data_IF_916492641011
#
_entry.id   IF_916492641011
#
_cell.length_a   1.000
_cell.length_b   1.000
_cell.length_c   1.000
_cell.angle_alpha   90.00
_cell.angle_beta   90.00
_cell.angle_gamma   90.00
#
_symmetry.space_group_name_H-M   'P 1'
#
loop_
_entity.id
_entity.type
_entity.pdbx_description
1 polymer ?
#
# COMPACT_ATOMS: atom_id res chain seq x y z
N UNK A 1 4.15 1.25 9.73
CA UNK A 1 4.44 1.43 8.40
C UNK A 1 5.63 0.38 8.47
N UNK A 2 6.37 0.43 7.27
CA UNK A 2 7.88 -0.16 7.53
C UNK A 2 8.85 0.42 7.03
N UNK A 3 10.73 0.35 7.11
CA UNK A 3 11.35 1.00 6.52
C UNK A 3 12.26 -0.11 6.36
N UNK A 4 12.84 -0.24 5.06
CA UNK A 4 13.75 -0.65 4.39
C UNK A 4 15.41 0.26 4.92
N UNK A 5 15.92 -0.81 5.75
CA UNK A 5 17.29 -0.19 6.05
C UNK A 5 17.46 0.87 5.90
N UNK A 6 17.16 1.93 7.15
CA UNK A 6 16.45 3.31 6.75
C UNK A 6 18.44 3.64 7.79
N UNK A 7 19.15 3.26 7.98
CA UNK A 7 20.25 3.75 8.52
C UNK A 7 21.07 4.27 6.68
N UNK A 8 20.81 3.50 5.61
CA UNK A 8 21.27 3.66 4.71
C UNK A 8 20.40 4.22 3.58
N UNK A 9 19.21 3.93 3.44
CA UNK A 9 18.21 4.40 2.71
C UNK A 9 17.29 5.65 3.61
N UNK A 10 17.10 6.38 4.97
CA UNK A 10 16.71 7.15 5.40
C UNK A 10 15.70 6.56 5.67
N UNK A 11 14.54 7.32 6.70
CA UNK A 11 13.91 7.49 7.25
C UNK A 11 11.96 7.95 6.17
N UNK A 12 11.19 7.02 6.68
CA UNK A 12 9.73 7.44 6.06
C UNK A 12 9.99 9.34 5.82
N UNK A 13 9.92 9.30 4.23
CA UNK A 13 9.23 11.24 4.23
C UNK A 13 8.92 11.58 5.19
N UNK A 14 8.80 13.06 5.32
CA UNK A 14 7.95 13.76 6.29
C UNK A 14 6.74 14.17 6.01
N UNK A 15 6.56 14.17 4.30
CA UNK A 15 5.65 14.14 3.76
C UNK A 15 4.36 13.25 4.11
N UNK A 16 4.59 12.07 3.89
CA UNK A 16 4.17 11.02 4.21
C UNK A 16 3.67 10.94 5.96
N UNK A 17 5.08 10.34 6.99
CA UNK A 17 5.30 9.84 8.11
C UNK A 17 4.07 11.31 8.96
N UNK A 18 3.81 12.51 8.29
CA UNK A 18 2.88 13.44 9.25
C UNK A 18 1.38 13.39 8.78
N UNK A 19 1.34 12.52 8.21
CA UNK A 19 -0.23 12.22 7.64
C UNK A 19 -0.16 11.08 8.53
N UNK A 20 0.27 10.11 9.08
CA UNK A 20 -0.11 9.17 10.34
C UNK A 20 -0.61 9.65 11.45
N UNK A 21 -1.39 8.87 12.56
CA UNK A 21 -2.03 9.08 13.34
C UNK A 21 -0.50 9.09 14.63
N UNK A 22 -0.50 9.90 15.31
CA UNK A 22 0.26 9.71 16.33
C UNK A 22 0.74 7.94 17.16
N UNK A 23 1.60 7.91 17.28
CA UNK A 23 2.48 6.52 18.12
C UNK A 23 2.32 5.62 16.74
N UNK A 24 1.91 5.55 15.55
CA UNK A 24 1.87 4.51 14.36
C UNK A 24 3.26 3.77 14.71
N UNK A 25 3.29 2.23 14.46
CA UNK A 25 4.48 1.76 14.73
C UNK A 25 5.15 1.54 13.53
N UNK A 26 6.37 2.07 13.88
CA UNK A 26 7.61 1.83 12.31
C UNK A 26 8.52 0.42 12.68
N UNK A 27 8.07 -0.35 11.40
CA UNK A 27 9.24 -1.66 11.51
C UNK A 27 10.35 -1.70 10.60
N UNK A 28 11.56 -1.83 11.19
CA UNK A 28 12.71 -1.65 10.24
C UNK A 28 12.81 -2.83 9.57
N UNK A 29 13.38 -3.33 8.50
CA UNK A 29 13.45 -4.02 7.85
C UNK A 29 14.40 -4.88 7.19
N UNK A 30 15.60 -5.74 6.89
CA UNK A 30 16.06 -5.81 5.93
C UNK A 30 16.03 -6.70 4.85
N UNK A 31 14.37 -7.64 4.86
CA UNK A 31 13.61 -8.80 3.95
C UNK A 31 13.42 -7.43 2.77
N UNK A 32 12.98 -8.00 1.78
CA UNK A 32 12.49 -7.27 1.02
C UNK A 32 10.91 -7.27 1.09
N UNK A 33 10.13 -8.75 1.30
CA UNK A 33 8.58 -8.69 1.92
C UNK A 33 8.82 -8.43 3.24
N UNK A 34 8.16 -7.80 3.76
CA UNK A 34 7.44 -6.85 5.25
C UNK A 34 6.63 -8.16 6.02
N UNK A 35 6.17 -8.92 5.09
CA UNK A 35 6.00 -10.18 5.87
C UNK A 35 6.93 -11.51 6.33
N UNK A 36 8.02 -11.15 5.44
CA UNK A 36 9.07 -11.83 6.36
C UNK A 36 9.50 -11.16 7.67
N UNK A 37 8.90 -9.45 7.77
CA UNK A 37 9.65 -9.00 8.91
C UNK A 37 8.59 -9.40 10.11
N UNK A 38 8.99 -10.55 11.31
CA UNK A 38 7.75 -11.20 12.16
C UNK A 38 6.91 -10.22 13.11
N UNK A 39 8.02 -9.19 13.53
CA UNK A 39 7.49 -8.04 13.87
C UNK A 39 5.67 -7.36 13.06
N UNK A 40 6.09 -7.29 11.76
CA UNK A 40 5.15 -7.09 10.94
C UNK A 40 3.96 -7.76 10.92
N UNK A 41 4.30 -9.58 10.30
CA UNK A 41 3.14 -10.16 9.88
C UNK A 41 2.48 -10.66 11.36
N UNK A 42 2.74 -10.28 12.71
CA UNK A 42 1.97 -10.31 14.03
C UNK A 42 1.54 -9.17 14.37
N UNK A 43 1.76 -8.52 14.20
CA UNK A 43 0.87 -7.13 14.10
C UNK A 43 -0.21 -7.02 12.95
N UNK A 44 -0.16 -7.51 12.00
CA UNK A 44 -1.01 -7.72 11.01
C UNK A 44 -1.92 -8.90 11.40
N UNK A 45 -1.92 -10.09 11.50
CA UNK A 45 -2.58 -11.18 12.20
C UNK A 45 -3.28 -10.34 13.46
N UNK A 46 -2.74 -9.68 14.52
CA UNK A 46 -3.51 -9.13 15.45
C UNK A 46 -4.33 -7.92 15.44
N UNK A 47 -4.58 -7.57 14.11
CA UNK A 47 -5.61 -6.92 13.51
C UNK A 47 -7.03 -7.32 13.02
N UNK A 48 -6.56 -8.81 13.33
CA UNK A 48 -7.86 -9.66 12.47
C UNK A 48 -8.75 -9.06 11.06
N UNK A 49 -7.80 -8.52 10.58
CA UNK A 49 -8.57 -7.92 9.32
C UNK A 49 -7.97 -8.63 7.78
N UNK A 50 -8.66 -9.52 7.16
CA UNK A 50 -8.52 -10.22 6.10
C UNK A 50 -8.22 -9.35 4.63
N UNK A 51 -8.52 -7.83 4.34
CA UNK A 51 -8.02 -7.27 3.54
C UNK A 51 -7.03 -6.21 3.56
N UNK A 52 -6.54 -6.09 2.64
CA UNK A 52 -5.04 -5.38 2.70
C UNK A 52 -4.84 -4.40 1.68
N UNK A 53 -4.69 -3.17 1.73
CA UNK A 53 -4.51 -2.45 0.95
C UNK A 53 -3.16 -1.99 0.67
N UNK A 54 -2.28 -2.08 -0.28
CA UNK A 54 -1.18 -2.38 -0.46
C UNK A 54 -0.39 -0.76 -1.17
N UNK A 55 0.43 0.18 -0.67
CA UNK A 55 0.93 1.60 -1.32
C UNK A 55 2.32 1.54 -0.92
N UNK A 56 3.47 2.10 -1.90
CA UNK A 56 4.92 2.60 -1.51
C UNK A 56 5.73 1.84 -2.74
N UNK A 57 6.73 1.94 -2.17
CA UNK A 57 8.03 1.39 -2.90
C UNK A 57 8.81 0.57 -2.89
N UNK A 58 9.61 -0.59 -3.57
CA UNK A 58 9.43 -0.24 -5.51
C UNK A 58 8.13 -1.61 -5.39
N UNK A 59 7.37 -0.74 -6.67
CA UNK A 59 6.56 -1.91 -7.02
C UNK A 59 7.31 -3.33 -7.34
N UNK A 60 8.40 -3.37 -8.26
CA UNK A 60 9.23 -4.56 -8.82
C UNK A 60 10.01 -5.51 -7.14
N UNK A 61 10.07 -4.61 -6.66
CA UNK A 61 10.78 -5.37 -5.36
C UNK A 61 9.79 -5.26 -3.86
N UNK A 62 9.74 -4.81 -2.74
CA UNK A 62 9.52 -4.46 -1.59
C UNK A 62 7.99 -5.20 -1.92
N UNK A 63 7.12 -4.10 -2.88
CA UNK A 63 5.58 -4.56 -3.12
C UNK A 63 5.27 -5.82 -3.88
N UNK A 64 6.21 -5.95 -4.58
CA UNK A 64 5.77 -7.26 -5.23
C UNK A 64 6.03 -8.47 -4.53
N UNK A 65 7.07 -8.74 -3.78
CA UNK A 65 7.19 -9.83 -2.83
C UNK A 65 6.43 -9.62 -1.51
N UNK A 66 5.95 -8.47 -1.09
CA UNK A 66 4.67 -8.52 0.45
C UNK A 66 3.61 -9.49 -0.34
N UNK A 67 3.14 -8.26 -1.16
CA UNK A 67 1.67 -8.81 -2.30
C UNK A 67 1.62 -10.73 -2.46
N UNK A 68 2.51 -10.99 -2.88
CA UNK A 68 2.80 -12.64 -2.71
C UNK A 68 2.40 -13.27 -1.79
N UNK A 69 3.64 -12.96 -0.68
CA UNK A 69 3.19 -13.22 0.52
C UNK A 69 1.92 -13.30 1.50
N UNK A 70 0.79 -12.17 0.95
CA UNK A 70 -0.01 -12.32 1.89
C UNK A 70 -1.45 -12.69 0.74
N UNK A 71 -1.02 -12.75 -0.27
CA UNK A 71 -2.05 -13.47 -1.03
C UNK A 71 -1.95 -15.31 -0.51
N UNK A 72 -0.03 -15.58 -0.57
CA UNK A 72 -0.04 -17.01 0.10
C UNK A 72 -0.40 -16.97 1.37
N UNK A 73 -0.81 -16.12 2.39
CA UNK A 73 -0.81 -16.37 3.36
C UNK A 73 -2.82 -16.21 3.50
N UNK A 74 -3.07 -16.12 2.12
CA UNK A 74 -4.91 -16.03 2.26
C UNK A 74 -5.98 -14.72 2.42
N UNK A 75 -5.02 -13.73 2.52
CA UNK A 75 -5.60 -12.43 2.16
C UNK A 75 -6.09 -12.00 1.19
N UNK A 76 -7.12 -11.24 1.18
CA UNK A 76 -7.59 -10.25 0.01
C UNK A 76 -6.89 -9.08 -0.35
N UNK A 77 -5.74 -9.07 -1.35
CA UNK A 77 -4.66 -7.87 -1.42
C UNK A 77 -5.39 -7.02 -2.33
N UNK A 78 -5.53 -5.60 -2.13
CA UNK A 78 -5.66 -4.75 -2.88
C UNK A 78 -4.26 -4.06 -3.38
N UNK A 79 -3.67 -3.74 -4.34
CA UNK A 79 -2.25 -2.79 -5.14
C UNK A 79 -3.05 -1.46 -5.14
N UNK A 80 -2.92 -0.27 -4.82
CA UNK A 80 -3.14 1.19 -5.03
C UNK A 80 -2.04 1.46 -6.52
N UNK A 81 -2.60 1.37 -7.59
CA UNK A 81 -1.39 1.96 -8.90
C UNK A 81 -1.20 3.39 -8.62
N UNK A 82 -1.83 4.29 -8.57
CA UNK A 82 -1.45 5.68 -8.03
C UNK A 82 -0.71 5.52 -6.74
N UNK A 83 -0.40 5.03 -6.20
CA UNK A 83 0.54 4.41 -4.86
C UNK A 83 1.60 3.68 -4.81
N UNK A 84 2.05 3.60 -5.82
CA UNK A 84 3.18 2.40 -6.28
C UNK A 84 3.79 3.09 -7.41
N UNK A 85 5.30 3.09 -6.78
CA UNK A 85 6.09 3.15 -7.86
C UNK A 85 7.68 2.36 -7.53
N UNK A 86 8.10 2.55 -9.15
CA UNK A 86 9.77 1.89 -9.05
C UNK A 86 10.65 2.89 -9.92
N UNK A 87 11.85 2.92 -9.35
CA UNK A 87 12.96 3.81 -9.81
C UNK A 87 13.00 4.12 -11.61
N UNK A 88 12.49 2.63 -12.37
CA UNK A 88 12.73 2.44 -13.56
C UNK A 88 11.13 2.27 -14.07
N UNK A 89 10.64 2.67 -14.65
CA UNK A 89 9.28 2.68 -15.31
C UNK A 89 9.18 0.85 -15.85
N UNK A 90 9.88 0.80 -16.70
CA UNK A 90 9.95 -0.74 -17.22
C UNK A 90 9.86 -1.64 -16.29
N UNK A 91 10.45 -1.57 -15.04
CA UNK A 91 10.02 -2.28 -13.74
C UNK A 91 8.44 -2.49 -13.39
N UNK A 92 7.89 -1.49 -13.81
CA UNK A 92 6.22 -1.88 -12.78
C UNK A 92 5.49 -2.83 -13.95
N UNK A 93 5.67 -2.87 -15.34
CA UNK A 93 5.07 -3.18 -15.36
C UNK A 93 4.39 -5.12 -15.44
N UNK A 94 5.93 -5.72 -15.72
CA UNK A 94 6.02 -7.54 -15.34
C UNK A 94 5.83 -6.84 -13.83
N UNK A 95 5.89 -6.44 -12.82
CA UNK A 95 5.37 -6.74 -11.44
C UNK A 95 3.51 -6.26 -11.28
N UNK A 96 3.42 -5.89 -12.16
CA UNK A 96 2.24 -5.94 -12.16
C UNK A 96 1.20 -6.87 -12.40
N UNK A 97 1.86 -7.20 -13.68
CA UNK A 97 1.90 -8.51 -14.12
C UNK A 97 1.81 -9.73 -13.28
N UNK A 98 2.95 -10.19 -12.59
CA UNK A 98 3.09 -11.25 -11.88
C UNK A 98 2.69 -10.83 -10.30
N UNK A 99 2.18 -10.19 -9.74
CA UNK A 99 1.08 -9.74 -8.61
C UNK A 99 -0.26 -10.16 -9.11
N UNK A 100 -0.61 -9.94 -10.21
CA UNK A 100 -1.96 -9.47 -10.92
C UNK A 100 -2.62 -11.21 -11.32
N UNK A 101 -1.17 -11.79 -11.76
CA UNK A 101 -1.31 -13.36 -11.97
C UNK A 101 -1.13 -14.35 -10.50
N UNK A 102 -0.89 -13.73 -9.37
CA UNK A 102 -0.63 -14.68 -7.86
C UNK A 102 -2.57 -14.37 -7.76
N UNK A 103 -3.59 -13.48 -8.08
CA UNK A 103 -4.44 -13.08 -7.04
C UNK A 103 -4.76 -11.92 -6.34
N UNK A 104 -3.76 -10.55 -6.46
CA UNK A 104 -4.15 -9.66 -6.40
C UNK A 104 -4.67 -8.48 -7.36
N UNK A 105 -5.74 -8.22 -6.76
CA UNK A 105 -7.01 -7.24 -6.87
C UNK A 105 -6.31 -5.47 -7.52
N UNK A 106 -6.64 -5.42 -8.47
CA UNK A 106 -5.75 -3.98 -9.34
C UNK A 106 -6.52 -2.55 -8.77
N UNK A 107 -6.35 -1.74 -8.17
CA UNK A 107 -7.27 -0.46 -7.68
C UNK A 107 -6.51 0.69 -7.84
N UNK A 108 -6.88 1.49 -7.43
CA UNK A 108 -6.24 3.11 -7.08
C UNK A 108 -7.10 3.63 -5.97
N UNK A 109 -6.46 4.86 -5.09
CA UNK A 109 -6.78 5.21 -3.99
C UNK A 109 -7.60 5.75 -3.97
N UNK A 110 -8.57 6.17 -4.92
CA UNK A 110 -9.90 7.08 -5.33
C UNK A 110 -11.20 5.76 -5.23
N UNK A 111 -10.66 4.25 -5.69
CA UNK A 111 -11.61 3.53 -5.97
C UNK A 111 -11.56 2.73 -4.46
N UNK A 112 -10.59 3.06 -4.38
CA UNK A 112 -10.45 1.86 -3.19
C UNK A 112 -11.20 2.57 -2.15
N UNK A 113 -10.97 3.83 -1.93
CA UNK A 113 -11.95 4.56 -0.63
C UNK A 113 -13.30 4.51 -1.18
N UNK A 114 -13.37 4.47 -2.59
CA UNK A 114 -15.36 4.65 -2.73
C UNK A 114 -15.49 3.30 -2.64
N UNK A 115 -14.96 2.12 -2.99
CA UNK A 115 -15.45 0.61 -2.62
C UNK A 115 -15.73 0.57 -0.98
N UNK A 116 -15.05 1.07 -0.55
CA UNK A 116 -15.06 1.73 1.68
C UNK A 116 -16.76 2.07 1.60
N UNK A 117 -16.93 3.20 0.98
CA UNK A 117 -18.20 4.23 1.92
C UNK A 117 -19.46 3.11 0.85
N UNK A 118 -19.05 2.58 -0.23
CA UNK A 118 -20.82 2.23 -1.10
C UNK A 118 -21.50 3.14 -1.69
N UNK A 119 -21.73 3.92 -0.71
CA UNK A 119 -22.90 4.94 -1.41
C UNK A 119 -22.53 6.30 -0.67
N UNK A 120 -23.22 7.29 -1.87
CA UNK A 120 -23.15 8.77 -1.35
C UNK A 120 -23.40 9.13 -0.04
N UNK A 121 -25.16 8.52 0.36
CA UNK A 121 -25.90 8.71 1.33
C UNK A 121 -24.94 8.46 2.61
N UNK A 122 -23.90 7.64 2.63
CA UNK A 122 -23.13 7.00 3.87
C UNK A 122 -22.51 8.75 4.42
N UNK A 123 -22.61 8.82 6.22
CA UNK A 123 -22.51 9.42 6.60
C UNK A 123 -20.91 10.05 6.23
N UNK A 124 -20.02 9.22 6.36
CA UNK A 124 -18.33 8.99 6.20
C UNK A 124 -18.06 9.73 4.56
N UNK A 125 -19.26 9.72 3.63
CA UNK A 125 -19.21 10.23 2.33
C UNK A 125 -18.71 11.50 1.93
N UNK A 126 -19.72 12.70 2.89
CA UNK A 126 -18.33 13.84 2.87
C UNK A 126 -17.24 14.01 2.91
N UNK A 127 -16.84 13.61 3.92
CA UNK A 127 -15.56 13.34 4.42
C UNK A 127 -14.79 12.55 3.17
N UNK A 128 -14.88 11.66 2.80
CA UNK A 128 -13.98 10.88 1.72
C UNK A 128 -14.26 11.99 0.33
N UNK A 129 -15.13 12.45 -0.07
CA UNK A 129 -15.29 13.15 -0.98
C UNK A 129 -14.20 14.62 -0.82
N UNK A 130 -14.55 15.42 0.46
CA UNK A 130 -13.53 16.40 0.42
C UNK A 130 -11.82 16.06 0.36
N UNK A 131 -11.59 14.88 1.15
CA UNK A 131 -10.13 14.19 0.44
C UNK A 131 -9.68 13.99 -0.81
N UNK A 132 -10.61 13.70 -1.82
CA UNK A 132 -10.55 13.36 -2.73
C UNK A 132 -10.32 14.74 -3.86
N UNK A 133 -11.04 15.58 -3.59
CA UNK A 133 -11.03 16.72 -4.23
C UNK A 133 -9.92 17.90 -3.23
N UNK A 134 -9.02 17.65 -2.31
CA UNK A 134 -7.67 18.37 -1.62
C UNK A 134 -6.71 17.49 -1.84
N UNK A 135 -6.32 16.35 -2.80
CA UNK A 135 -5.41 15.58 -2.59
C UNK A 135 -5.71 15.09 -4.40
N UNK A 136 -5.41 16.02 -5.07
CA UNK A 136 -5.70 15.43 -6.64
C UNK A 136 -4.35 14.42 -7.29
N UNK A 137 -5.25 13.41 -7.61
CA UNK A 137 -3.64 12.47 -7.79
C UNK A 137 -3.42 12.97 -8.83
N UNK A 138 -2.00 13.20 -9.19
CA UNK A 138 -1.48 13.67 -10.49
C UNK A 138 -2.48 13.08 -11.95
N UNK A 139 -2.65 13.70 -12.47
CA UNK A 139 -3.56 13.55 -13.39
C UNK A 139 -2.43 13.21 -14.64
N UNK A 140 -2.93 11.36 -15.43
CA UNK A 140 -1.82 10.88 -16.37
C UNK A 140 -1.45 11.62 -16.53
N UNK A 141 0.59 11.71 -16.64
CA UNK A 141 1.37 12.68 -17.38
C UNK A 141 0.71 12.33 -18.57
N UNK A 142 0.26 12.79 -20.04
CA UNK A 142 0.53 12.75 -21.06
C UNK A 142 1.73 12.36 -21.69
#
# INVERSE_FOLDING_TARGET
>A
MTEQYPRGLGHTAAEVSTQFPAGLPVIEKMSMSCCSATAFASRLEETGRTQVLVAGIETHACVNQTVHDLVAAGYEVHVARDATSSRRPADIGPAWEKMRAAGMLPTSSEQALLELVQAAEAAEFKKLQRLLKEAPLPRDAD
#
